data_IF_322042008182
#
_entry.id   IF_322042008182
#
_cell.length_a   1.000
_cell.length_b   1.000
_cell.length_c   1.000
_cell.angle_alpha   90.00
_cell.angle_beta   90.00
_cell.angle_gamma   90.00
#
_symmetry.space_group_name_H-M   'P 1'
#
loop_
_entity.id
_entity.type
_entity.pdbx_description
1 polymer ?
#
# COMPACT_ATOMS: atom_id res chain seq x y z
N UNK A 1 34.38 -56.02 57.92
CA UNK A 1 32.93 -56.10 58.55
C UNK A 1 33.70 -54.09 58.17
N UNK A 2 32.94 -53.13 57.56
CA UNK A 2 33.46 -51.80 57.42
C UNK A 2 32.33 -50.80 57.53
N UNK A 3 32.38 -50.45 59.07
CA UNK A 3 31.71 -49.23 59.62
C UNK A 3 31.57 -47.99 58.72
N UNK A 4 30.56 -47.53 57.84
CA UNK A 4 31.27 -46.34 57.44
C UNK A 4 29.91 -45.56 58.39
N UNK A 5 30.88 -44.27 58.92
CA UNK A 5 30.06 -42.90 59.94
C UNK A 5 29.51 -41.92 58.88
N UNK A 6 28.13 -42.02 58.76
CA UNK A 6 28.17 -40.62 58.53
C UNK A 6 27.60 -39.78 58.88
N UNK A 7 28.31 -38.20 58.84
CA UNK A 7 28.57 -37.04 59.29
C UNK A 7 27.57 -36.55 58.80
N UNK A 8 25.93 -36.33 59.61
CA UNK A 8 25.01 -35.48 59.29
C UNK A 8 25.77 -33.84 59.00
N UNK A 9 25.51 -33.26 58.33
CA UNK A 9 26.01 -31.68 58.52
C UNK A 9 24.43 -30.98 58.21
N UNK A 10 23.87 -30.52 59.29
CA UNK A 10 22.71 -29.79 59.78
C UNK A 10 23.08 -28.38 59.21
N UNK A 11 22.68 -27.86 58.19
CA UNK A 11 22.57 -26.65 57.69
C UNK A 11 21.55 -25.88 58.13
N UNK A 12 21.18 -24.76 58.60
CA UNK A 12 20.70 -23.95 59.18
C UNK A 12 18.88 -23.28 58.78
N UNK A 13 18.31 -24.09 58.69
CA UNK A 13 17.02 -23.99 58.49
C UNK A 13 16.50 -22.08 58.02
N UNK A 14 17.83 -21.59 58.81
CA UNK A 14 16.86 -20.07 58.01
C UNK A 14 17.45 -19.58 56.70
N UNK A 15 18.57 -20.05 56.23
CA UNK A 15 18.73 -19.74 54.76
C UNK A 15 17.70 -19.81 53.85
N UNK A 16 16.93 -21.06 53.64
CA UNK A 16 15.56 -21.06 52.97
C UNK A 16 14.44 -20.31 53.09
N UNK A 17 14.17 -20.11 54.66
CA UNK A 17 13.20 -18.94 54.32
C UNK A 17 13.13 -17.99 53.88
N UNK A 18 14.24 -17.17 54.20
CA UNK A 18 14.76 -15.67 53.72
C UNK A 18 14.76 -15.68 52.35
N UNK A 19 15.32 -16.83 51.49
CA UNK A 19 15.19 -16.96 50.03
C UNK A 19 13.87 -16.95 49.38
N UNK A 20 12.98 -17.75 50.40
CA UNK A 20 11.52 -17.86 49.21
C UNK A 20 10.46 -16.02 50.10
N UNK A 21 10.64 -15.57 51.17
CA UNK A 21 9.88 -14.57 50.73
C UNK A 21 10.24 -13.48 50.44
N UNK A 22 11.93 -13.54 49.68
CA UNK A 22 12.26 -12.27 48.44
C UNK A 22 11.75 -12.77 47.45
N UNK A 23 11.15 -14.28 46.88
CA UNK A 23 10.80 -14.30 45.87
C UNK A 23 9.42 -13.95 46.03
N UNK A 24 8.88 -14.17 46.77
CA UNK A 24 7.35 -13.90 46.81
C UNK A 24 7.28 -12.43 47.31
N UNK A 25 8.15 -11.88 47.91
CA UNK A 25 8.32 -10.09 47.82
C UNK A 25 8.41 -9.70 46.12
N UNK A 26 8.82 -10.33 45.16
CA UNK A 26 8.89 -9.52 43.86
C UNK A 26 8.22 -10.00 42.87
N UNK A 27 7.13 -11.17 43.41
CA UNK A 27 6.31 -11.99 42.80
C UNK A 27 4.71 -11.07 43.17
N UNK A 28 4.82 -10.02 44.18
CA UNK A 28 3.55 -9.14 44.63
C UNK A 28 3.90 -7.91 44.24
N UNK A 29 4.83 -7.54 43.88
CA UNK A 29 5.14 -6.20 42.89
C UNK A 29 4.88 -6.09 41.16
N UNK A 30 4.97 -7.86 40.35
CA UNK A 30 4.82 -7.56 39.01
C UNK A 30 3.31 -7.68 38.36
N UNK A 31 2.29 -7.38 39.29
CA UNK A 31 1.35 -7.55 38.38
C UNK A 31 0.44 -5.78 37.78
N UNK A 32 1.21 -5.28 38.68
CA UNK A 32 1.54 -3.54 38.12
C UNK A 32 1.78 -2.64 37.46
N UNK A 33 2.75 -3.64 36.70
CA UNK A 33 2.84 -2.97 35.37
C UNK A 33 1.92 -3.35 34.55
N UNK A 34 1.19 -2.22 34.45
CA UNK A 34 -0.26 -2.17 33.37
C UNK A 34 0.73 -2.35 32.16
N UNK A 35 1.06 -3.56 30.91
CA UNK A 35 1.42 -3.33 29.92
C UNK A 35 -0.06 -2.68 28.64
N UNK A 36 0.37 -1.71 28.96
CA UNK A 36 -0.73 -0.88 28.30
C UNK A 36 -0.56 -1.21 26.62
N UNK A 37 -0.76 -1.99 26.42
CA UNK A 37 -0.91 -2.74 24.78
C UNK A 37 -2.00 -1.31 23.97
N UNK A 38 -1.01 -0.68 23.24
CA UNK A 38 -1.66 0.45 22.02
C UNK A 38 -3.01 -0.11 21.33
N UNK A 39 -3.98 0.44 21.67
CA UNK A 39 -5.16 -0.22 21.08
C UNK A 39 -4.81 -0.82 19.58
N UNK A 40 -5.54 -1.72 18.60
CA UNK A 40 -5.04 -1.82 17.52
C UNK A 40 -5.96 -0.44 16.87
N UNK A 41 -5.41 -0.16 16.01
CA UNK A 41 -6.29 0.50 15.00
C UNK A 41 -6.25 0.56 13.39
N UNK A 42 -6.72 0.82 12.53
CA UNK A 42 -6.42 0.81 11.23
C UNK A 42 -7.51 1.88 10.74
N UNK A 43 -6.84 2.40 9.47
CA UNK A 43 -7.17 4.44 8.85
C UNK A 43 -8.44 2.95 7.83
N UNK A 44 -9.39 3.85 7.49
CA UNK A 44 -10.17 3.57 6.56
C UNK A 44 -10.27 4.81 5.57
N UNK A 45 -10.25 3.92 4.14
CA UNK A 45 -10.02 5.07 3.16
C UNK A 45 -10.77 4.35 1.47
N UNK A 46 -11.95 5.08 1.33
CA UNK A 46 -12.36 4.30 0.40
C UNK A 46 -12.74 5.58 -0.75
N UNK A 47 -12.40 4.68 -1.97
CA UNK A 47 -12.34 5.84 -3.19
C UNK A 47 -13.62 5.95 -4.26
N UNK A 48 -13.49 7.14 -4.90
CA UNK A 48 -14.10 6.86 -6.08
C UNK A 48 -13.56 7.46 -6.76
N UNK A 49 -13.32 7.16 -8.36
CA UNK A 49 -12.33 6.88 -9.21
C UNK A 49 -13.01 6.89 -10.54
N UNK A 50 -12.37 7.92 -11.59
CA UNK A 50 -12.50 8.06 -12.64
C UNK A 50 -11.74 8.00 -13.46
N UNK A 51 -11.72 6.82 -14.48
CA UNK A 51 -10.18 6.63 -15.42
C UNK A 51 -10.66 6.32 -17.09
N UNK A 52 -9.97 6.99 -17.90
CA UNK A 52 -10.34 6.94 -19.52
C UNK A 52 -8.80 6.37 -19.88
N UNK A 53 -8.78 5.37 -20.44
CA UNK A 53 -7.66 5.12 -21.14
C UNK A 53 -7.59 5.67 -22.86
N UNK A 54 -6.39 6.23 -23.27
CA UNK A 54 -6.34 6.93 -24.08
C UNK A 54 -4.96 5.74 -25.03
N UNK A 55 -5.48 4.66 -25.73
CA UNK A 55 -4.61 3.83 -26.25
C UNK A 55 -3.90 4.04 -26.95
N UNK A 56 -4.21 5.43 -28.01
CA UNK A 56 -3.08 5.83 -28.85
C UNK A 56 -1.78 6.41 -27.82
N UNK A 57 -2.10 6.97 -27.00
CA UNK A 57 -0.79 7.41 -26.21
C UNK A 57 -0.25 6.30 -25.14
N UNK A 58 -0.91 5.53 -24.83
CA UNK A 58 -0.71 4.50 -24.13
C UNK A 58 -0.42 5.27 -22.66
N UNK A 59 -1.94 6.45 -22.11
CA UNK A 59 -2.00 6.99 -20.94
C UNK A 59 -3.52 6.70 -20.19
N UNK A 60 -3.41 7.15 -19.17
CA UNK A 60 -4.66 7.47 -18.05
C UNK A 60 -4.84 8.40 -17.53
N UNK A 61 -5.88 8.93 -18.26
CA UNK A 61 -6.68 10.22 -17.44
C UNK A 61 -7.75 10.09 -16.80
N UNK A 62 -7.56 10.30 -15.15
CA UNK A 62 -8.78 10.42 -14.41
C UNK A 62 -9.07 11.76 -13.56
N UNK A 63 -9.89 11.49 -12.37
CA UNK A 63 -9.87 12.06 -10.92
C UNK A 63 -10.43 10.74 -10.29
N UNK A 64 -9.77 11.24 -8.91
CA UNK A 64 -10.33 10.28 -7.44
C UNK A 64 -10.77 11.27 -6.74
N UNK A 65 -11.76 10.84 -5.57
CA UNK A 65 -12.37 11.38 -4.20
C UNK A 65 -11.87 10.55 -3.56
N UNK A 66 -11.27 10.90 -2.32
CA UNK A 66 -10.73 9.33 -1.51
C UNK A 66 -11.59 10.29 -0.31
N UNK A 67 -12.11 9.48 0.63
CA UNK A 67 -12.73 9.40 1.88
C UNK A 67 -11.53 8.94 2.77
N UNK A 68 -11.05 9.60 3.43
CA UNK A 68 -9.87 9.42 5.07
C UNK A 68 -10.73 9.66 6.02
N UNK A 69 -10.77 8.74 6.85
CA UNK A 69 -11.68 8.89 8.25
C UNK A 69 -9.94 8.18 9.17
N UNK A 70 -9.69 9.26 10.35
CA UNK A 70 -8.92 9.18 11.22
C UNK A 70 -9.48 8.24 12.01
N UNK A 71 -9.07 6.78 12.48
CA UNK A 71 -9.41 5.82 13.41
C UNK A 71 -8.09 5.65 13.96
N UNK A 72 -7.08 6.57 14.04
CA UNK A 72 -6.32 6.66 15.40
C UNK A 72 -6.47 7.30 16.42
N UNK A 73 -5.69 7.29 17.49
CA UNK A 73 -5.58 8.42 18.56
C UNK A 73 -5.14 9.45 18.61
N UNK A 74 -4.24 9.34 17.27
CA UNK A 74 -3.22 11.08 16.87
C UNK A 74 -4.28 12.10 16.16
N UNK A 75 -3.78 12.90 15.79
CA UNK A 75 -4.04 14.18 15.39
C UNK A 75 -3.53 14.53 14.21
N UNK A 76 -3.66 13.92 13.19
CA UNK A 76 -2.84 14.33 11.79
C UNK A 76 -3.20 15.56 11.42
N UNK A 77 -1.82 16.37 10.67
CA UNK A 77 -1.35 17.50 10.13
C UNK A 77 -1.48 17.62 8.94
N UNK A 78 -0.72 16.54 8.62
CA UNK A 78 -0.36 16.19 6.85
C UNK A 78 -0.74 14.60 6.72
N UNK A 79 -0.66 14.36 5.34
CA UNK A 79 -1.11 12.82 5.00
C UNK A 79 0.14 12.65 4.09
N UNK A 80 0.79 11.61 3.63
CA UNK A 80 1.63 11.51 2.92
C UNK A 80 0.36 10.56 1.63
N UNK A 81 1.22 10.60 0.61
CA UNK A 81 0.66 9.88 -0.73
C UNK A 81 1.63 9.17 -1.45
N UNK A 82 1.17 8.08 -1.92
CA UNK A 82 2.06 7.14 -3.14
C UNK A 82 1.75 7.87 -3.75
N UNK A 83 2.70 7.82 -5.37
CA UNK A 83 2.97 8.20 -6.72
C UNK A 83 3.23 7.01 -7.39
N UNK A 84 3.01 6.29 -7.26
CA UNK A 84 4.16 4.96 -7.19
C UNK A 84 4.06 4.76 -9.17
N UNK A 85 3.60 4.81 -10.21
CA UNK A 85 3.95 5.28 -11.34
C UNK A 85 5.01 6.25 -11.66
N UNK A 86 5.70 7.37 -10.50
CA UNK A 86 6.66 8.22 -10.89
C UNK A 86 8.01 7.42 -10.34
N UNK A 87 7.76 6.02 -9.61
CA UNK A 87 9.17 4.88 -9.68
C UNK A 87 9.77 4.30 -11.06
N UNK A 88 9.53 4.91 -12.24
CA UNK A 88 9.03 4.69 -13.48
C UNK A 88 9.85 5.79 -14.44
N UNK A 89 9.94 6.73 -13.72
CA UNK A 89 10.21 7.86 -14.21
C UNK A 89 11.95 8.17 -14.69
N UNK A 90 12.52 7.50 -14.05
CA UNK A 90 14.18 7.99 -14.61
C UNK A 90 15.18 6.67 -13.56
N UNK A 91 16.47 6.67 -13.64
CA UNK A 91 17.14 5.77 -13.57
C UNK A 91 17.52 6.18 -11.97
N UNK A 92 16.86 7.25 -11.19
CA UNK A 92 17.43 7.78 -9.69
C UNK A 92 16.47 7.01 -8.63
N UNK A 93 15.65 6.68 -9.33
CA UNK A 93 14.03 5.95 -8.43
C UNK A 93 15.07 4.33 -7.84
N UNK A 94 14.09 4.69 -6.51
CA UNK A 94 14.40 3.29 -6.06
C UNK A 94 14.23 1.84 -6.82
N UNK A 95 13.05 1.74 -7.25
CA UNK A 95 13.13 0.54 -8.39
C UNK A 95 14.26 0.48 -9.42
N UNK A 96 14.33 1.87 -10.06
CA UNK A 96 15.43 1.43 -11.08
C UNK A 96 16.74 0.87 -10.30
N UNK A 97 16.95 1.73 -9.16
CA UNK A 97 18.49 1.02 -8.03
C UNK A 97 18.60 -0.71 -7.77
N UNK A 98 16.99 -0.98 -7.53
CA UNK A 98 16.85 -2.40 -7.30
C UNK A 98 16.55 -3.13 -8.44
N UNK A 99 16.45 -2.57 -9.51
CA UNK A 99 16.69 -3.51 -10.67
C UNK A 99 17.96 -3.42 -10.95
N UNK A 100 18.76 -2.44 -11.10
CA UNK A 100 19.73 -2.33 -11.56
C UNK A 100 20.98 -3.50 -10.13
N UNK A 101 20.59 -3.55 -8.97
CA UNK A 101 21.73 -4.24 -7.96
C UNK A 101 20.97 -5.86 -8.20
N UNK A 102 20.28 -5.75 -8.92
CA UNK A 102 19.38 -7.72 -8.90
C UNK A 102 19.97 -8.21 -10.19
N UNK A 103 19.66 -7.50 -11.55
CA UNK A 103 19.83 -7.33 -13.13
C UNK A 103 20.91 -6.67 -13.67
N UNK A 104 21.71 -5.91 -13.07
CA UNK A 104 22.55 -5.26 -13.73
C UNK A 104 22.09 -4.44 -14.82
N UNK A 105 21.23 -3.77 -15.08
CA UNK A 105 20.62 -3.40 -15.72
C UNK A 105 20.79 -2.16 -15.61
N UNK A 106 22.00 -0.78 -15.70
CA UNK A 106 21.87 0.10 -15.77
C UNK A 106 21.29 0.73 -16.97
N UNK A 107 20.76 2.04 -16.46
CA UNK A 107 19.98 3.08 -17.73
C UNK A 107 18.81 2.41 -17.75
N UNK A 108 18.05 1.61 -17.41
CA UNK A 108 16.56 1.39 -18.00
C UNK A 108 15.78 2.34 -18.01
N UNK A 109 15.55 3.14 -17.68
CA UNK A 109 14.53 4.12 -18.28
C UNK A 109 15.71 5.27 -18.71
N UNK A 110 16.86 5.48 -19.58
CA UNK A 110 16.96 6.24 -20.59
C UNK A 110 16.18 6.10 -21.95
N UNK A 111 15.82 5.31 -22.11
CA UNK A 111 14.96 4.86 -23.50
C UNK A 111 13.24 5.87 -22.94
N UNK A 112 12.64 6.78 -23.64
CA UNK A 112 11.41 7.03 -23.00
C UNK A 112 10.38 6.60 -23.06
N UNK A 113 10.36 5.71 -23.83
CA UNK A 113 9.19 4.91 -23.96
C UNK A 113 8.92 4.06 -22.85
N UNK A 114 10.03 3.19 -22.03
CA UNK A 114 9.93 2.75 -21.00
C UNK A 114 9.86 3.69 -19.70
N UNK A 115 9.41 4.81 -19.48
CA UNK A 115 9.21 5.65 -18.51
C UNK A 115 7.99 5.75 -18.54
N UNK A 116 7.60 5.49 -17.30
CA UNK A 116 5.75 5.69 -16.76
C UNK A 116 5.96 7.09 -15.61
N UNK A 117 5.06 7.66 -15.18
CA UNK A 117 4.68 9.06 -14.24
C UNK A 117 3.65 8.95 -14.02
N UNK A 118 3.44 9.61 -13.16
CA UNK A 118 2.01 10.61 -12.95
C UNK A 118 2.02 11.85 -12.61
N UNK A 119 1.40 12.85 -13.15
CA UNK A 119 1.37 13.83 -13.16
C UNK A 119 0.15 14.95 -13.28
N UNK A 120 0.22 16.40 -13.35
CA UNK A 120 -1.53 17.05 -13.17
C UNK A 120 -2.36 16.58 -12.19
N UNK A 121 -1.76 16.50 -11.25
CA UNK A 121 -2.03 16.31 -9.45
C UNK A 121 -2.07 18.04 -8.83
N UNK A 122 -3.46 18.02 -8.50
CA UNK A 122 -3.99 19.14 -7.67
C UNK A 122 -4.97 19.05 -6.82
N UNK A 123 -4.31 19.06 -5.61
CA UNK A 123 -5.37 17.89 -4.41
C UNK A 123 -5.86 18.88 -3.54
N UNK A 124 -7.43 18.89 -3.08
CA UNK A 124 -8.02 19.74 -2.77
C UNK A 124 -8.61 18.97 -1.65
N UNK A 125 -8.68 19.57 -0.09
CA UNK A 125 -9.88 19.33 1.03
C UNK A 125 -10.88 19.80 1.07
N UNK A 126 -11.75 19.15 0.73
CA UNK A 126 -13.50 20.05 0.91
C UNK A 126 -13.59 21.23 -0.21
N UNK A 127 -13.00 21.06 -1.14
CA UNK A 127 -12.92 22.17 -2.54
C UNK A 127 -12.00 23.19 -2.09
N UNK A 128 -11.11 23.37 -1.29
CA UNK A 128 -10.05 23.69 -1.44
C UNK A 128 -9.05 23.72 -1.66
N UNK A 129 -8.36 24.18 -2.51
CA UNK A 129 -6.50 23.46 -3.10
C UNK A 129 -5.89 23.65 -1.51
N UNK A 130 -4.46 22.55 -1.67
CA UNK A 130 -3.71 22.44 -0.32
C UNK A 130 -2.67 22.27 -0.63
N UNK A 131 -1.83 22.77 -0.19
CA UNK A 131 -0.50 22.54 0.05
C UNK A 131 0.10 21.24 -0.30
N UNK A 132 0.97 21.02 -1.27
CA UNK A 132 1.88 19.59 -1.05
C UNK A 132 3.13 19.86 -2.08
N UNK A 133 3.88 18.51 -1.61
CA UNK A 133 5.28 18.65 -1.96
C UNK A 133 5.82 17.51 -2.04
N UNK A 134 6.22 17.20 -2.97
CA UNK A 134 7.48 15.69 -3.29
C UNK A 134 7.98 15.21 -1.85
N UNK A 135 8.41 13.92 -1.93
CA UNK A 135 8.86 13.98 -0.62
C UNK A 135 10.59 13.78 -1.42
N UNK A 136 11.73 14.17 -0.69
CA UNK A 136 13.00 14.90 -1.32
C UNK A 136 14.11 13.19 -1.84
N UNK A 137 14.37 13.21 -2.12
CA UNK A 137 14.87 11.63 -3.11
C UNK A 137 14.03 10.40 -3.32
N UNK A 138 12.40 11.27 -3.28
CA UNK A 138 11.88 9.95 -3.51
C UNK A 138 10.04 10.62 -4.25
N UNK A 139 10.87 10.54 -5.77
CA UNK A 139 9.33 11.47 -6.40
C UNK A 139 8.15 10.74 -6.55
N UNK A 140 8.03 9.57 -6.15
CA UNK A 140 6.82 8.01 -5.95
C UNK A 140 6.34 8.47 -4.64
N UNK A 141 6.65 9.67 -3.85
CA UNK A 141 5.97 9.89 -2.46
C UNK A 141 6.16 11.28 -2.57
N UNK A 142 4.52 11.91 -2.11
CA UNK A 142 4.77 13.29 -1.65
C UNK A 142 3.90 13.48 -0.54
N UNK A 143 3.57 14.64 0.42
CA UNK A 143 3.42 15.06 1.51
C UNK A 143 2.06 16.09 0.96
N UNK A 144 1.05 15.91 1.68
CA UNK A 144 -0.27 16.93 1.51
C UNK A 144 -0.08 17.60 3.09
N UNK A 145 -0.22 18.91 3.24
CA UNK A 145 -0.34 19.53 4.19
C UNK A 145 -1.71 20.07 4.79
N UNK A 146 -2.51 19.85 5.57
CA UNK A 146 -3.41 20.10 6.25
C UNK A 146 -3.74 21.09 6.34
N UNK A 147 -4.68 22.11 6.09
CA UNK A 147 -5.17 23.40 7.02
C UNK A 147 -5.65 23.02 8.26
N UNK A 148 -6.40 22.59 8.25
CA UNK A 148 -6.86 22.14 9.60
C UNK A 148 -6.75 20.43 9.98
N UNK A 149 -6.28 20.33 11.32
CA UNK A 149 -5.43 19.01 11.91
C UNK A 149 -7.10 18.03 11.71
N UNK A 150 -6.36 17.19 11.44
CA UNK A 150 -7.67 15.83 11.37
C UNK A 150 -7.30 15.31 12.32
N UNK A 151 -8.46 15.46 13.63
CA UNK A 151 -8.63 14.49 14.92
C UNK A 151 -9.05 13.54 15.07
N UNK A 152 -8.87 12.59 15.91
CA UNK A 152 -9.38 11.25 16.21
C UNK A 152 -10.60 11.01 15.55
N UNK A 153 -11.26 10.25 14.47
CA UNK A 153 -12.84 9.97 14.14
C UNK A 153 -13.07 11.21 13.46
N UNK A 154 -12.19 12.03 13.11
CA UNK A 154 -12.38 12.91 11.84
C UNK A 154 -12.89 12.51 10.66
N UNK A 155 -13.32 12.82 9.41
CA UNK A 155 -13.14 12.48 8.35
C UNK A 155 -12.75 13.74 7.31
N UNK A 156 -11.81 13.53 6.39
CA UNK A 156 -11.84 14.55 5.17
C UNK A 156 -12.00 13.47 4.20
N UNK A 157 -12.54 14.81 2.89
CA UNK A 157 -12.49 14.31 1.50
C UNK A 157 -11.31 14.91 0.64
N UNK A 158 -10.57 14.11 -0.20
CA UNK A 158 -9.50 14.34 -0.86
C UNK A 158 -9.77 14.27 -2.47
N UNK A 159 -10.02 15.41 -3.03
CA UNK A 159 -9.79 14.83 -4.35
C UNK A 159 -8.49 15.45 -4.97
N UNK A 160 -8.45 14.91 -5.97
CA UNK A 160 -7.20 15.09 -7.15
C UNK A 160 -7.70 14.65 -8.81
N UNK A 161 -7.51 15.40 -9.91
CA UNK A 161 -7.03 15.05 -11.21
C UNK A 161 -6.12 14.15 -11.32
N UNK A 162 -5.62 13.46 -12.08
CA UNK A 162 -4.33 12.69 -12.79
C UNK A 162 -4.22 12.59 -13.60
N UNK A 163 -2.86 12.22 -14.26
CA UNK A 163 -2.59 11.58 -15.71
C UNK A 163 -1.36 10.94 -15.55
N UNK A 164 -1.41 9.11 -16.32
CA UNK A 164 -0.61 8.46 -15.86
C UNK A 164 0.09 8.27 -17.33
N UNK A 165 1.32 8.38 -17.71
CA UNK A 165 1.77 7.76 -18.92
C UNK A 165 2.27 6.09 -18.38
N UNK A 166 1.94 5.35 -19.17
CA UNK A 166 2.04 3.98 -18.92
C UNK A 166 3.29 3.80 -19.71
N UNK A 167 4.26 2.65 -19.42
CA UNK A 167 5.83 2.67 -20.05
C UNK A 167 5.44 1.51 -21.21
N UNK A 168 6.09 1.41 -21.81
CA UNK A 168 6.30 0.05 -23.10
C UNK A 168 7.00 -0.77 -22.07
N UNK A 169 6.40 -2.18 -22.80
CA UNK A 169 7.36 -3.10 -21.60
C UNK A 169 6.82 -2.99 -20.47
N UNK A 170 6.82 -4.96 -19.71
CA UNK A 170 5.75 -4.91 -18.11
C UNK A 170 7.40 -5.11 -17.52
N UNK A 171 8.11 -4.15 -17.09
CA UNK A 171 9.61 -3.70 -16.48
C UNK A 171 9.13 -4.45 -14.73
N UNK A 172 8.09 -4.05 -14.37
CA UNK A 172 7.31 -4.88 -12.58
C UNK A 172 5.77 -4.83 -13.22
N UNK A 173 5.09 -4.24 -12.02
CA UNK A 173 3.98 -3.98 -12.13
C UNK A 173 2.74 -2.78 -12.86
N UNK A 174 3.46 -2.36 -13.62
CA UNK A 174 3.07 -1.32 -14.34
C UNK A 174 3.29 -1.48 -15.68
N UNK A 175 2.46 -1.19 -16.93
CA UNK A 175 3.00 -1.33 -18.26
C UNK A 175 2.35 -1.78 -19.58
N UNK A 176 2.95 -1.69 -20.84
CA UNK A 176 1.70 -2.15 -21.73
C UNK A 176 2.94 -2.50 -22.88
N UNK A 177 2.22 -3.78 -23.74
CA UNK A 177 2.96 -4.75 -24.85
C UNK A 177 2.13 -4.38 -26.04
N UNK A 178 2.46 -3.55 -26.76
CA UNK A 178 1.46 -3.18 -28.13
C UNK A 178 0.09 -2.79 -27.48
N UNK A 179 -1.24 -3.33 -27.81
CA UNK A 179 -2.47 -2.88 -26.75
C UNK A 179 -2.85 -3.99 -25.80
N UNK A 180 -1.81 -4.76 -25.32
CA UNK A 180 -2.03 -5.20 -23.77
C UNK A 180 -1.51 -4.34 -22.75
N UNK A 181 -2.44 -4.43 -21.75
CA UNK A 181 -2.25 -3.41 -20.53
C UNK A 181 -2.09 -4.42 -19.46
N UNK A 182 -1.09 -4.10 -18.35
CA UNK A 182 -1.02 -4.69 -17.21
C UNK A 182 -0.95 -2.99 -16.19
N UNK A 183 -2.25 -2.75 -15.15
CA UNK A 183 -2.11 -1.64 -14.73
C UNK A 183 -2.38 -2.33 -13.21
N UNK A 184 -1.31 -1.81 -12.48
CA UNK A 184 -1.93 -1.43 -10.99
C UNK A 184 -0.97 -0.22 -10.33
N UNK A 185 -1.50 -0.59 -9.12
CA UNK A 185 -0.49 0.95 -8.24
C UNK A 185 -0.29 1.98 -8.94
N UNK A 186 -1.62 2.60 -10.18
CA UNK A 186 -1.79 3.67 -11.00
C UNK A 186 -2.27 4.90 -10.85
N UNK A 187 -2.93 4.84 -9.51
CA UNK A 187 -3.81 5.98 -8.63
C UNK A 187 -3.03 6.84 -7.72
N UNK A 188 -3.01 7.59 -7.20
CA UNK A 188 -2.76 8.36 -5.67
C UNK A 188 -2.80 7.57 -4.78
N UNK A 189 -2.48 7.36 -3.59
CA UNK A 189 -3.19 6.96 -2.53
C UNK A 189 -2.49 7.29 -1.52
N UNK A 190 -3.10 6.90 0.09
CA UNK A 190 -2.69 7.85 0.81
C UNK A 190 -1.80 6.73 1.24
N UNK A 191 -0.68 6.83 1.76
CA UNK A 191 0.40 5.71 2.73
C UNK A 191 -0.45 5.28 3.93
N UNK A 192 -0.22 4.06 4.75
CA UNK A 192 -1.06 3.28 5.68
C UNK A 192 -0.03 4.54 6.87
N UNK A 193 -0.82 4.82 7.89
CA UNK A 193 -0.44 5.51 9.14
C UNK A 193 -1.05 4.50 10.20
N UNK A 194 0.09 3.79 10.86
CA UNK A 194 -0.54 2.75 11.88
C UNK A 194 -0.13 3.36 13.43
N UNK A 195 -0.04 2.36 14.43
CA UNK A 195 0.63 2.34 15.47
C UNK A 195 2.52 3.05 15.74
N UNK A 196 3.02 2.55 14.10
CA UNK A 196 4.50 3.04 14.05
C UNK A 196 4.48 3.89 13.91
N UNK A 197 3.39 4.62 13.35
CA UNK A 197 3.85 6.45 12.72
C UNK A 197 3.22 5.69 10.78
N UNK A 198 3.49 6.54 10.20
CA UNK A 198 3.74 6.03 8.65
C UNK A 198 4.68 5.67 8.21
N UNK A 199 3.92 4.91 6.79
CA UNK A 199 4.32 3.88 5.98
C UNK A 199 4.49 4.58 4.70
N UNK A 200 5.31 5.38 4.30
CA UNK A 200 5.64 5.95 3.33
C UNK A 200 7.13 5.50 2.81
N UNK A 201 6.48 4.01 1.36
CA UNK A 201 7.81 3.45 1.39
C UNK A 201 7.64 3.72 -0.21
N UNK A 202 8.68 3.65 -0.80
CA UNK A 202 8.48 4.00 -2.10
C UNK A 202 8.49 2.45 -3.08
N UNK A 203 7.85 3.11 -4.43
CA UNK A 203 7.84 1.63 -5.12
C UNK A 203 9.29 0.69 -5.30
N UNK A 204 8.96 -0.42 -4.48
CA UNK A 204 9.78 -1.48 -5.39
C UNK A 204 9.07 -2.66 -5.99
N UNK A 205 10.49 -3.37 -6.28
CA UNK A 205 9.88 -4.71 -7.74
C UNK A 205 9.74 -6.12 -6.57
N UNK A 206 10.58 -5.54 -5.51
CA UNK A 206 10.44 -6.81 -4.54
C UNK A 206 9.79 -6.47 -3.52
N UNK A 207 8.67 -7.50 -2.89
CA UNK A 207 8.05 -7.39 -1.52
C UNK A 207 6.72 -6.79 -2.00
N UNK A 208 5.83 -6.60 -1.12
CA UNK A 208 4.58 -6.22 -0.85
C UNK A 208 3.96 -5.31 -0.46
N UNK A 209 3.05 -4.60 -1.43
CA UNK A 209 2.81 -3.64 -0.97
C UNK A 209 1.94 -3.06 0.23
N UNK A 210 1.79 -2.47 1.23
CA UNK A 210 1.02 -2.08 2.50
C UNK A 210 0.21 -0.67 2.09
N UNK A 211 -1.38 -1.21 2.14
CA UNK A 211 -1.78 -0.47 2.17
C UNK A 211 -3.44 -0.35 3.09
N UNK A 212 -4.18 0.52 3.01
CA UNK A 212 -5.36 0.48 3.66
C UNK A 212 -6.64 -0.30 3.01
N UNK A 213 -7.29 -0.97 4.29
CA UNK A 213 -8.35 -1.16 3.69
C UNK A 213 -9.87 -0.04 3.19
N UNK A 214 -10.56 -0.43 2.74
CA UNK A 214 -11.78 0.34 2.00
C UNK A 214 -12.08 0.13 1.04
N UNK A 215 -13.36 0.91 0.89
CA UNK A 215 -14.38 0.25 -0.57
C UNK A 215 -13.63 1.03 -2.09
N UNK A 216 -13.60 0.58 -3.18
CA UNK A 216 -13.62 0.95 -4.38
C UNK A 216 -14.83 1.40 -5.23
N UNK A 217 -15.00 2.39 -5.92
CA UNK A 217 -15.68 2.63 -6.40
C UNK A 217 -15.69 2.84 -8.28
N UNK A 218 -15.42 2.50 -8.75
CA UNK A 218 -14.55 2.65 -9.97
C UNK A 218 -15.40 2.64 -11.01
N UNK A 219 -15.02 4.04 -12.35
CA UNK A 219 -15.49 3.69 -13.29
C UNK A 219 -14.27 3.95 -14.42
N UNK A 220 -14.43 2.98 -15.14
CA UNK A 220 -13.47 2.45 -16.26
C UNK A 220 -14.16 2.73 -17.74
N UNK A 221 -13.65 4.00 -18.40
CA UNK A 221 -14.20 3.88 -20.13
C UNK A 221 -12.48 3.74 -20.50
N UNK A 222 -13.10 3.19 -21.66
CA UNK A 222 -12.07 2.35 -22.54
C UNK A 222 -12.53 2.34 -24.27
N UNK A 223 -11.89 2.38 -24.86
CA UNK A 223 -12.17 2.17 -26.24
C UNK A 223 -13.17 0.52 -26.46
N UNK A 224 -13.72 0.61 -27.48
CA UNK A 224 -14.91 -0.36 -27.20
C UNK A 224 -14.43 -1.80 -28.08
N UNK A 225 -12.82 -2.00 -28.18
CA UNK A 225 -12.19 -3.26 -28.45
C UNK A 225 -11.16 -4.07 -27.22
N UNK A 226 -11.51 -3.04 -25.96
CA UNK A 226 -10.93 -4.12 -24.88
C UNK A 226 -11.83 -4.28 -23.88
N UNK A 227 -11.48 -5.71 -23.12
CA UNK A 227 -12.07 -6.07 -22.26
C UNK A 227 -11.76 -5.91 -20.96
N UNK A 228 -11.81 -5.65 -19.72
CA UNK A 228 -11.35 -5.03 -18.09
C UNK A 228 -11.70 -6.76 -17.58
N UNK A 229 -9.73 -6.76 -17.13
CA UNK A 229 -9.74 -7.89 -16.11
C UNK A 229 -9.52 -6.97 -14.71
N UNK A 230 -10.50 -6.73 -13.86
CA UNK A 230 -10.05 -6.36 -12.65
C UNK A 230 -11.17 -7.49 -11.49
N UNK A 231 -10.02 -6.70 -10.35
CA UNK A 231 -10.82 -6.76 -9.04
C UNK A 231 -12.06 -6.56 -8.65
N UNK A 232 -12.73 -6.80 -8.04
CA UNK A 232 -14.34 -6.66 -7.86
C UNK A 232 -15.62 -6.80 -8.58
N UNK A 233 -16.54 -6.42 -8.08
CA UNK A 233 -17.74 -6.75 -9.06
C UNK A 233 -18.15 -5.94 -10.23
N UNK A 234 -18.48 -6.64 -11.20
CA UNK A 234 -19.20 -5.85 -12.57
C UNK A 234 -20.49 -4.88 -12.00
N UNK A 235 -20.84 -3.69 -12.19
CA UNK A 235 -21.70 -3.11 -11.64
C UNK A 235 -22.84 -2.87 -13.18
N UNK A 236 -21.90 -2.86 -14.14
CA UNK A 236 -22.54 -2.46 -15.37
C UNK A 236 -23.44 -3.64 -15.94
N UNK A 237 -25.07 -3.69 -16.23
CA UNK A 237 -25.31 -5.23 -16.67
C UNK A 237 -25.51 -5.23 -17.63
N UNK A 238 -25.20 -3.80 -18.38
CA UNK A 238 -25.23 -4.02 -20.11
C UNK A 238 -23.81 -4.92 -20.37
N UNK A 239 -22.76 -3.91 -20.05
CA UNK A 239 -21.41 -4.89 -20.27
C UNK A 239 -21.36 -6.37 -19.65
N UNK A 240 -21.95 -6.57 -18.38
CA UNK A 240 -21.98 -7.97 -17.99
C UNK A 240 -23.16 -8.96 -18.94
N UNK A 241 -23.89 -8.70 -19.26
CA UNK A 241 -24.75 -9.01 -20.21
C UNK A 241 -23.68 -9.98 -22.07
N UNK A 242 -23.53 -8.60 -22.14
CA UNK A 242 -21.86 -8.67 -23.17
C UNK A 242 -21.20 -9.85 -23.10
N UNK A 243 -20.50 -9.40 -22.09
CA UNK A 243 -19.36 -10.43 -21.40
C UNK A 243 -19.80 -11.47 -21.34
N UNK A 244 -20.67 -12.14 -20.90
CA UNK A 244 -21.61 -13.75 -20.74
C UNK A 244 -21.64 -14.09 -21.99
N UNK A 245 -22.44 -13.42 -22.93
CA UNK A 245 -22.60 -13.56 -24.03
C UNK A 245 -21.72 -14.13 -25.03
N UNK A 246 -20.13 -12.99 -24.95
CA UNK A 246 -19.13 -13.40 -25.23
C UNK A 246 -18.26 -14.64 -24.74
N UNK A 247 -18.39 -14.96 -23.78
CA UNK A 247 -17.65 -16.24 -22.70
C UNK A 247 -18.89 -17.63 -23.51
N UNK A 248 -19.86 -17.49 -23.51
CA UNK A 248 -20.88 -18.33 -24.27
C UNK A 248 -20.58 -18.85 -25.71
N UNK A 249 -20.11 -17.78 -26.69
CA UNK A 249 -19.88 -17.85 -28.26
C UNK A 249 -18.73 -18.33 -28.02
N UNK A 250 -17.48 -18.34 -27.19
CA UNK A 250 -16.30 -18.57 -26.71
C UNK A 250 -15.79 -20.07 -26.72
N UNK A 251 -16.67 -20.16 -25.92
CA UNK A 251 -17.03 -21.83 -24.65
C UNK A 251 -16.69 -23.10 -25.70
N UNK A 252 -16.73 -23.30 -27.11
CA UNK A 252 -17.11 -24.13 -28.08
C UNK A 252 -15.33 -23.52 -28.82
N UNK A 253 -14.49 -22.72 -28.14
CA UNK A 253 -13.13 -22.61 -28.96
C UNK A 253 -12.20 -23.79 -27.58
N UNK A 254 -12.00 -24.63 -28.11
CA UNK A 254 -11.37 -25.84 -27.13
C UNK A 254 -10.13 -25.69 -27.34
N UNK A 255 -9.21 -25.40 -26.32
CA UNK A 255 -7.76 -25.05 -26.92
C UNK A 255 -7.13 -26.16 -27.23
N UNK A 256 -6.24 -26.17 -28.57
CA UNK A 256 -5.65 -27.78 -28.95
C UNK A 256 -5.30 -28.26 -27.63
N UNK A 257 -5.35 -29.57 -27.62
CA UNK A 257 -4.72 -30.32 -26.70
C UNK A 257 -3.81 -30.34 -26.89
N UNK A 258 -2.73 -29.87 -25.55
CA UNK A 258 -1.06 -29.93 -25.73
C UNK A 258 -1.23 -31.10 -25.39
N UNK A 259 -0.77 -32.02 -25.94
CA UNK A 259 0.52 -33.04 -25.75
C UNK A 259 1.23 -33.62 -26.04
#
# INVERSE_FOLDING_TARGET
MKILLYRSSQKPFYKYYLRQYLFLGLGIFWPFLEVSSQAYFQQKVNYKIHVALDDKKHELKGSESVEYINNSPDTLRFLYFHLWPNAYSDNNTSLAKEIFQRDGKKKLFNDPELRGYIDSLNFHVGGQSIKWNMLEGFPDICSLTLYKPLFPGDTIYITTPFHVKIPEGVTSRLGHTGESYQISQWYPKPAVYDRSGWHQMPYLDQGEFYSEYGSFDVNITLPANYIVGATGNLQDEKENKWLNKLSADTAWLRMPDFE
#
